data_IF_467031984843
#
_entry.id   IF_467031984843
#
_cell.length_a   1.000
_cell.length_b   1.000
_cell.length_c   1.000
_cell.angle_alpha   90.00
_cell.angle_beta   90.00
_cell.angle_gamma   90.00
#
_symmetry.space_group_name_H-M   'P 1'
#
loop_
_entity.id
_entity.type
_entity.pdbx_description
1 polymer ?
#
# COMPACT_ATOMS: atom_id res chain seq x y z
N UNK A 1 -0.09 58.70 0.77
CA UNK A 1 0.96 58.14 0.06
C UNK A 1 0.65 56.66 -0.55
N UNK A 2 0.14 56.36 -1.26
CA UNK A 2 -0.61 54.99 -1.76
C UNK A 2 1.19 54.26 -2.47
N UNK A 3 1.13 52.99 -1.80
CA UNK A 3 2.67 52.16 -2.07
C UNK A 3 1.80 51.25 -2.82
N UNK A 4 2.02 51.48 -4.29
CA UNK A 4 1.57 50.35 -5.48
C UNK A 4 2.69 49.16 -5.40
N UNK A 5 1.97 48.26 -5.22
CA UNK A 5 2.56 46.98 -5.18
C UNK A 5 2.45 46.57 -6.94
N UNK A 6 4.11 46.99 -7.42
CA UNK A 6 4.91 46.77 -7.95
C UNK A 6 4.66 45.05 -8.39
N UNK A 7 4.22 44.90 -9.83
CA UNK A 7 4.06 43.53 -10.21
C UNK A 7 5.39 42.84 -10.15
N UNK A 8 6.17 41.67 -9.77
CA UNK A 8 7.20 41.32 -10.01
C UNK A 8 7.26 40.53 -11.37
N UNK A 9 7.95 40.79 -12.20
CA UNK A 9 7.44 40.02 -13.14
C UNK A 9 8.77 38.92 -12.86
N UNK A 10 8.30 37.74 -13.10
CA UNK A 10 9.29 36.72 -13.00
C UNK A 10 9.99 36.62 -13.95
N UNK A 11 11.80 35.80 -14.05
CA UNK A 11 12.55 35.59 -14.98
C UNK A 11 12.13 33.76 -15.28
N UNK A 12 12.52 33.98 -17.42
CA UNK A 12 12.36 32.88 -16.96
C UNK A 12 12.76 31.61 -16.55
N UNK A 13 13.94 31.96 -15.83
CA UNK A 13 15.72 31.17 -14.80
C UNK A 13 14.61 30.70 -13.80
N UNK A 14 13.96 32.05 -13.52
CA UNK A 14 13.40 31.86 -12.10
C UNK A 14 12.19 30.62 -12.24
N UNK A 15 11.22 31.08 -13.08
CA UNK A 15 10.06 29.50 -13.43
C UNK A 15 10.84 28.70 -13.20
N UNK A 16 11.74 28.69 -13.97
CA UNK A 16 12.75 27.08 -14.22
C UNK A 16 13.16 26.71 -13.15
N UNK A 17 13.26 27.02 -11.96
CA UNK A 17 14.20 26.68 -10.79
C UNK A 17 13.28 26.50 -9.73
N UNK A 18 11.77 27.62 -9.93
CA UNK A 18 10.61 27.31 -9.64
C UNK A 18 10.17 25.87 -9.38
N UNK A 19 10.04 25.63 -11.07
CA UNK A 19 9.39 24.39 -11.20
C UNK A 19 10.03 22.87 -10.95
N UNK A 20 11.59 23.00 -11.16
CA UNK A 20 12.91 22.08 -10.73
C UNK A 20 12.38 21.86 -9.38
N UNK A 21 12.15 22.63 -7.84
CA UNK A 21 12.19 22.93 -6.82
C UNK A 21 10.53 22.30 -6.25
N UNK A 22 9.59 22.62 -7.49
CA UNK A 22 8.47 22.34 -7.19
C UNK A 22 8.19 20.96 -7.03
N UNK A 23 8.98 19.88 -8.54
CA UNK A 23 9.19 19.23 -9.04
C UNK A 23 9.77 17.80 -7.76
N UNK A 24 11.18 18.99 -6.83
CA UNK A 24 11.45 17.83 -6.03
C UNK A 24 11.05 17.83 -4.69
N UNK A 25 10.21 18.41 -4.60
CA UNK A 25 9.19 19.33 -3.23
C UNK A 25 7.61 18.08 -3.34
N UNK A 26 7.60 18.08 -4.21
CA UNK A 26 6.58 16.99 -5.10
C UNK A 26 7.16 15.53 -4.46
N UNK A 27 8.17 14.99 -5.31
CA UNK A 27 8.87 13.58 -4.63
C UNK A 27 9.92 13.90 -3.72
N UNK A 28 9.84 14.47 -2.28
CA UNK A 28 9.95 14.69 -1.14
C UNK A 28 8.71 14.43 -0.21
N UNK A 29 7.68 14.76 -0.73
CA UNK A 29 6.08 14.59 -0.35
C UNK A 29 5.86 13.36 -0.49
N UNK A 30 6.08 12.93 -1.80
CA UNK A 30 5.87 11.16 -2.32
C UNK A 30 6.36 10.45 -2.05
N UNK A 31 7.68 10.35 -1.58
CA UNK A 31 8.97 9.46 -0.56
C UNK A 31 8.75 9.72 0.92
N UNK A 32 7.63 10.66 1.75
CA UNK A 32 7.08 11.02 3.12
C UNK A 32 5.95 10.02 3.31
N UNK A 33 5.19 9.93 1.78
CA UNK A 33 3.79 9.67 1.79
C UNK A 33 3.82 7.85 1.33
N UNK A 34 5.14 7.79 0.75
CA UNK A 34 5.49 5.96 0.54
C UNK A 34 5.90 5.61 2.34
N UNK A 35 6.79 6.23 2.89
CA UNK A 35 7.36 6.23 4.22
C UNK A 35 6.18 5.82 5.21
N UNK A 36 5.09 6.29 5.34
CA UNK A 36 4.20 5.99 5.71
C UNK A 36 3.07 5.49 5.17
N UNK A 37 3.06 4.86 4.18
CA UNK A 37 1.93 3.65 3.88
C UNK A 37 2.79 2.62 4.18
N UNK A 38 2.62 2.05 5.57
CA UNK A 38 3.22 0.84 5.85
C UNK A 38 2.88 -0.44 4.85
N UNK A 39 1.19 -0.53 4.99
CA UNK A 39 0.68 -1.85 4.23
C UNK A 39 0.95 -1.93 2.88
N UNK A 40 1.36 -0.75 1.68
CA UNK A 40 1.64 -0.71 0.66
C UNK A 40 2.93 -1.07 0.39
N UNK A 41 4.06 -0.72 1.36
CA UNK A 41 5.85 -1.03 1.56
C UNK A 41 5.62 -2.34 1.54
N UNK A 42 4.48 -3.31 2.31
CA UNK A 42 4.78 -4.63 2.87
C UNK A 42 3.63 -5.16 1.85
N UNK A 43 2.81 -4.82 1.01
CA UNK A 43 2.46 -5.88 0.25
C UNK A 43 2.91 -5.80 -1.27
N UNK A 44 4.03 -4.69 -1.28
CA UNK A 44 4.66 -4.70 -2.46
C UNK A 44 6.17 -5.49 -2.18
N UNK A 45 6.74 -5.86 -1.46
CA UNK A 45 7.45 -7.06 -0.87
C UNK A 45 7.31 -8.59 -0.78
N UNK A 46 5.86 -8.47 -0.83
CA UNK A 46 5.55 -10.54 -0.39
C UNK A 46 4.92 -10.46 -1.95
N UNK A 47 5.38 -12.06 -2.26
CA UNK A 47 5.11 -12.85 -3.11
C UNK A 47 3.75 -12.77 -3.47
N UNK A 48 3.41 -12.99 -5.12
CA UNK A 48 1.79 -12.69 -6.09
C UNK A 48 1.01 -13.78 -5.22
N UNK A 49 1.41 -15.24 -4.83
CA UNK A 49 1.11 -15.72 -3.74
C UNK A 49 0.13 -15.08 -2.68
N UNK A 50 1.24 -14.71 -1.52
CA UNK A 50 0.21 -14.40 -0.30
C UNK A 50 -0.63 -13.00 -0.43
N UNK A 51 0.02 -11.68 -1.91
CA UNK A 51 -1.00 -11.38 -2.11
C UNK A 51 -2.30 -11.12 -2.21
N UNK A 52 -1.94 -12.46 -3.16
CA UNK A 52 -3.52 -13.22 -3.47
C UNK A 52 -4.14 -13.89 -2.74
N UNK A 53 -3.56 -14.63 -2.00
CA UNK A 53 -4.20 -14.89 -0.40
C UNK A 53 -4.84 -13.29 0.19
N UNK A 54 -4.55 -12.62 0.50
CA UNK A 54 -4.69 -11.48 1.25
C UNK A 54 -5.85 -10.55 0.38
N UNK A 55 -5.94 -10.79 -0.90
CA UNK A 55 -6.91 -10.03 -1.81
C UNK A 55 -8.27 -11.06 -1.82
N UNK A 56 -7.80 -12.30 -1.95
CA UNK A 56 -9.04 -13.01 -1.73
C UNK A 56 -9.86 -12.92 -0.01
N UNK A 57 -8.87 -12.95 0.45
CA UNK A 57 -9.79 -13.05 2.11
C UNK A 57 -10.46 -11.39 2.28
N UNK A 58 -10.11 -10.43 1.20
CA UNK A 58 -10.56 -9.14 1.15
C UNK A 58 -11.82 -9.09 0.07
N UNK A 59 -12.13 -10.08 0.11
CA UNK A 59 -13.44 -10.56 -0.41
C UNK A 59 -13.08 -10.13 -2.28
N UNK A 60 -11.84 -9.84 -2.78
CA UNK A 60 -11.34 -9.03 -4.13
C UNK A 60 -11.51 -10.04 -5.21
N UNK A 61 -12.38 -9.43 -6.45
CA UNK A 61 -12.30 -10.27 -7.43
C UNK A 61 -10.81 -10.69 -8.26
N UNK A 62 -11.26 -11.74 -8.54
CA UNK A 62 -9.33 -12.49 -9.18
C UNK A 62 -9.02 -11.52 -10.01
N UNK A 63 -9.31 -10.89 -11.27
CA UNK A 63 -9.05 -9.57 -11.66
C UNK A 63 -8.37 -8.40 -11.30
N UNK A 64 -8.53 -8.33 -10.06
CA UNK A 64 -7.74 -7.27 -9.26
C UNK A 64 -6.63 -7.88 -8.28
N UNK A 65 -6.66 -9.17 -8.63
CA UNK A 65 -4.70 -9.49 -8.18
C UNK A 65 -4.05 -8.78 -8.70
N UNK A 66 -4.11 -9.17 -9.69
CA UNK A 66 -2.85 -8.29 -10.99
C UNK A 66 -2.80 -6.74 -10.61
N UNK A 67 -3.77 -6.48 -9.74
CA UNK A 67 -3.60 -4.91 -9.23
C UNK A 67 -2.55 -4.71 -7.73
N UNK A 68 -1.69 -3.44 -7.88
CA UNK A 68 -0.87 -3.09 -6.86
C UNK A 68 -1.76 -2.21 -5.85
N UNK A 69 -1.33 -2.47 -4.20
CA UNK A 69 -2.34 -1.73 -3.29
C UNK A 69 -2.91 -0.05 -3.52
N UNK A 70 -2.11 0.49 -4.18
CA UNK A 70 -2.30 1.69 -4.06
C UNK A 70 -3.55 2.24 -5.54
N UNK A 71 -3.31 1.11 -6.49
CA UNK A 71 -4.19 1.33 -8.05
C UNK A 71 -5.72 0.47 -7.31
N UNK A 72 -5.79 -0.20 -6.15
CA UNK A 72 -7.26 -0.55 -6.18
C UNK A 72 -7.72 0.77 -5.25
N UNK A 73 -9.23 0.52 -6.01
CA UNK A 73 -10.44 1.90 -5.22
C UNK A 73 -9.83 1.92 -4.04
N UNK A 74 -10.71 2.89 -3.50
CA UNK A 74 -10.64 3.30 -1.44
C UNK A 74 -11.24 2.11 -0.89
N UNK A 75 -12.49 1.58 -1.65
CA UNK A 75 -12.95 0.64 -0.76
C UNK A 75 -12.35 -0.50 -0.52
N UNK A 76 -11.81 -1.19 -1.55
CA UNK A 76 -11.20 -2.28 -1.49
C UNK A 76 -10.14 -2.17 -0.66
N UNK A 77 -9.17 -0.85 -0.56
CA UNK A 77 -8.08 -1.00 0.20
C UNK A 77 -8.18 -1.14 1.48
N UNK A 78 -9.49 -0.34 1.76
CA UNK A 78 -9.90 -0.46 3.40
C UNK A 78 -10.13 -2.48 3.73
N UNK A 79 -11.00 -3.05 2.65
CA UNK A 79 -11.44 -4.22 2.84
C UNK A 79 -9.97 -5.10 2.79
N UNK A 80 -9.13 -4.95 1.67
CA UNK A 80 -7.74 -5.68 2.18
C UNK A 80 -6.82 -5.24 3.25
N UNK A 81 -7.07 -4.25 4.55
CA UNK A 81 -6.42 -3.59 5.63
C UNK A 81 -7.56 -4.57 6.54
N UNK A 82 -8.95 -4.91 6.52
CA UNK A 82 -9.82 -5.32 7.36
C UNK A 82 -8.94 -7.37 7.04
N UNK A 83 -8.81 -7.52 5.80
CA UNK A 83 -8.62 -9.09 5.86
C UNK A 83 -7.57 -9.17 6.17
N UNK A 84 -6.25 -7.96 6.37
CA UNK A 84 -5.48 -8.29 6.98
C UNK A 84 -4.93 -8.81 8.58
N UNK A 85 -6.09 -7.69 9.14
CA UNK A 85 -6.08 -8.06 10.54
C UNK A 85 -6.83 -9.56 10.89
N UNK A 86 -7.66 -9.92 10.14
CA UNK A 86 -8.63 -11.00 10.43
C UNK A 86 -7.45 -11.95 10.18
N UNK A 87 -6.49 -11.76 9.24
CA UNK A 87 -5.33 -13.06 8.59
C UNK A 87 -4.30 -12.86 9.92
N UNK A 88 -4.18 -11.76 10.57
CA UNK A 88 -3.24 -11.45 11.74
C UNK A 88 -3.88 -12.67 13.11
N UNK A 89 -5.02 -12.13 13.13
CA UNK A 89 -5.64 -13.11 14.24
C UNK A 89 -5.62 -14.51 13.89
N UNK A 90 -5.92 -14.61 13.19
CA UNK A 90 -6.12 -16.08 12.38
C UNK A 90 -4.81 -16.79 12.98
N UNK A 91 -3.59 -15.89 12.56
CA UNK A 91 -2.61 -16.85 12.61
C UNK A 91 -2.04 -17.00 13.97
N UNK A 92 -2.80 -16.17 15.20
CA UNK A 92 -2.35 -16.04 16.67
C UNK A 92 -3.02 -17.22 17.14
N UNK A 93 -4.45 -18.05 16.24
CA UNK A 93 -4.83 -19.39 16.91
C UNK A 93 -4.34 -20.41 16.54
N UNK A 94 -3.33 -20.58 15.24
CA UNK A 94 -2.38 -21.49 14.70
C UNK A 94 -1.79 -22.24 15.85
N UNK A 95 -1.87 -23.73 15.65
CA UNK A 95 -0.73 -24.56 16.72
C UNK A 95 0.43 -24.05 16.26
N UNK A 96 1.20 -24.06 17.51
CA UNK A 96 2.33 -23.28 17.58
C UNK A 96 3.62 -24.19 17.04
N UNK A 97 2.90 -25.93 16.81
CA UNK A 97 3.90 -27.08 16.14
C UNK A 97 3.18 -27.60 15.01
N UNK A 98 3.58 -27.39 13.46
CA UNK A 98 2.53 -28.37 12.73
C UNK A 98 3.48 -29.40 12.09
N UNK A 99 3.23 -30.14 13.07
CA UNK A 99 4.25 -31.92 12.85
C UNK A 99 3.95 -32.74 11.90
N UNK A 100 4.64 -33.15 10.24
CA UNK A 100 3.96 -34.08 9.69
C UNK A 100 2.66 -34.88 10.03
N UNK A 101 3.55 -35.33 11.09
CA UNK A 101 2.37 -36.40 12.25
C UNK A 101 0.64 -36.07 11.50
N UNK A 102 0.35 -34.77 11.87
CA UNK A 102 -0.64 -34.16 11.36
C UNK A 102 -1.72 -34.55 9.83
N UNK A 103 -0.68 -34.78 9.59
CA UNK A 103 -1.11 -35.22 8.07
C UNK A 103 -1.86 -36.48 8.23
N UNK A 104 -1.72 -37.48 8.82
CA UNK A 104 -2.20 -38.71 8.81
C UNK A 104 -3.64 -38.90 9.22
N UNK A 105 -4.53 -39.30 8.33
CA UNK A 105 -6.05 -39.33 8.67
C UNK A 105 -6.38 -40.94 9.23
N UNK A 106 -6.12 -41.11 11.00
CA UNK A 106 -6.65 -42.18 10.94
C UNK A 106 -8.31 -42.42 10.43
N UNK A 107 -8.74 -43.19 9.93
CA UNK A 107 -10.34 -43.20 9.48
C UNK A 107 -10.87 -44.50 10.14
N UNK A 108 -11.44 -44.21 11.71
CA UNK A 108 -11.55 -45.49 12.49
C UNK A 108 -12.68 -46.13 11.60
N UNK A 109 -12.80 -47.36 11.09
CA UNK A 109 -14.09 -48.12 10.48
C UNK A 109 -15.42 -48.58 11.10
#
# INVERSE_FOLDING_TARGET
MQKSARAIELTAEQIKIGLIQTANVRLMLNKALRRTNRVSAFLSGVSFRHRGLIYFTAGLHRDKHKLKFHELDKSDRLAVIKAMRELSELTVTFPKELPDADAVINQDP
#
